data_IF_317775026602
#
_entry.id   IF_317775026602
#
_cell.length_a   1.000
_cell.length_b   1.000
_cell.length_c   1.000
_cell.angle_alpha   90.00
_cell.angle_beta   90.00
_cell.angle_gamma   90.00
#
_symmetry.space_group_name_H-M   'P 1'
#
loop_
_entity.id
_entity.type
_entity.pdbx_description
1 polymer ?
#
# COMPACT_ATOMS: atom_id res chain seq x y z
N UNK A 1 18.27 -9.87 17.58
CA UNK A 1 17.92 -9.10 16.75
C UNK A 1 17.07 -8.17 17.94
N UNK A 2 18.18 -6.42 18.36
CA UNK A 2 17.33 -5.88 19.11
C UNK A 2 16.26 -4.73 18.38
N UNK A 3 15.08 -5.15 17.99
CA UNK A 3 14.43 -4.61 17.17
C UNK A 3 13.42 -4.08 18.77
N UNK A 4 13.71 -3.17 19.57
CA UNK A 4 13.28 -2.34 21.03
C UNK A 4 13.49 -0.53 20.55
N UNK A 5 12.61 0.31 20.58
CA UNK A 5 12.61 1.40 20.40
C UNK A 5 11.80 2.13 21.83
N UNK A 6 12.23 2.66 22.38
CA UNK A 6 11.67 3.11 23.51
C UNK A 6 11.24 4.61 23.06
N UNK A 7 9.86 4.64 23.27
CA UNK A 7 9.09 5.89 22.64
C UNK A 7 7.84 6.48 23.32
N UNK A 8 8.19 7.84 23.69
CA UNK A 8 7.37 8.22 24.32
C UNK A 8 5.80 8.97 24.00
N UNK A 9 4.50 9.27 24.70
CA UNK A 9 3.58 9.89 24.36
C UNK A 9 3.94 10.79 23.08
N UNK A 10 4.71 11.42 23.39
CA UNK A 10 5.19 13.25 22.22
C UNK A 10 5.50 12.81 20.87
N UNK A 11 6.49 11.68 20.89
CA UNK A 11 7.36 11.30 19.81
C UNK A 11 6.40 9.54 19.15
N UNK A 12 5.03 9.36 19.57
CA UNK A 12 4.39 8.14 19.36
C UNK A 12 4.17 8.78 17.98
N UNK A 13 3.48 9.50 17.10
CA UNK A 13 2.46 9.74 16.57
C UNK A 13 3.49 10.18 15.11
N UNK A 14 4.58 10.64 15.42
CA UNK A 14 5.43 10.95 14.48
C UNK A 14 6.31 9.46 13.96
N UNK A 15 6.78 8.44 15.37
CA UNK A 15 7.45 7.47 14.79
C UNK A 15 6.50 6.45 14.28
N UNK A 16 5.37 6.52 14.47
CA UNK A 16 3.57 5.74 14.09
C UNK A 16 2.56 5.80 13.20
N UNK A 17 3.38 7.39 13.09
CA UNK A 17 1.96 8.05 12.32
C UNK A 17 0.69 7.73 12.54
N UNK A 18 -0.79 7.60 11.97
CA UNK A 18 -2.07 7.43 12.24
C UNK A 18 -2.68 6.05 13.43
N UNK A 19 -2.65 6.11 14.29
CA UNK A 19 -2.52 4.85 15.34
C UNK A 19 -3.76 4.15 14.81
N UNK A 20 -3.18 2.95 13.41
CA UNK A 20 -4.06 1.97 13.63
C UNK A 20 -4.24 0.98 15.13
N UNK A 21 -5.34 0.68 15.06
CA UNK A 21 -5.42 0.24 16.38
C UNK A 21 -5.72 -1.06 16.99
N UNK A 22 -4.82 -1.97 16.05
CA UNK A 22 -3.89 -3.07 16.49
C UNK A 22 -2.52 -2.73 15.94
N UNK A 23 -1.87 -3.99 16.17
CA UNK A 23 -0.23 -4.06 15.64
C UNK A 23 -0.20 -5.02 14.14
N UNK A 24 -1.60 -5.81 14.06
CA UNK A 24 -1.73 -6.14 12.44
C UNK A 24 -1.71 -5.34 11.60
N UNK A 25 -3.37 -4.24 12.24
CA UNK A 25 -3.26 -3.13 11.11
C UNK A 25 -2.03 -2.63 11.00
N UNK A 26 -1.55 -2.20 11.71
CA UNK A 26 -0.08 -1.43 11.66
C UNK A 26 1.08 -2.30 10.33
N UNK A 27 1.04 -3.53 11.05
CA UNK A 27 1.93 -4.81 10.21
C UNK A 27 1.22 -4.34 8.80
N UNK A 28 0.23 -4.45 8.64
CA UNK A 28 -0.54 -4.87 7.05
C UNK A 28 -0.52 -3.27 6.85
N UNK A 29 -0.74 -2.19 6.99
CA UNK A 29 -0.31 -0.92 6.73
C UNK A 29 1.45 -0.80 6.18
N UNK A 30 2.34 -1.38 6.82
CA UNK A 30 3.54 -1.99 6.32
C UNK A 30 4.18 -2.67 5.43
N UNK A 31 3.09 -3.55 5.23
CA UNK A 31 3.90 -4.74 4.45
C UNK A 31 3.37 -3.95 2.94
N UNK A 32 4.51 -4.54 2.01
CA UNK A 32 4.19 -3.71 0.72
C UNK A 32 3.16 -4.57 -0.22
N UNK A 33 1.85 -3.98 -0.42
CA UNK A 33 1.17 -4.58 -1.46
C UNK A 33 1.99 -4.97 -2.76
N UNK A 34 2.15 -6.09 -3.02
CA UNK A 34 2.40 -6.60 -4.71
C UNK A 34 1.25 -6.72 -6.18
N UNK A 35 1.48 -5.50 -6.55
CA UNK A 35 0.76 -5.32 -7.39
C UNK A 35 0.07 -5.73 -8.19
N UNK A 36 1.39 -6.72 -8.83
CA UNK A 36 1.04 -7.90 -9.72
C UNK A 36 0.47 -9.30 -9.10
N UNK A 37 0.11 -9.69 -7.88
CA UNK A 37 -0.36 -10.51 -7.43
C UNK A 37 -1.19 -10.61 -6.29
N UNK A 38 -1.44 -9.26 -5.69
CA UNK A 38 -2.60 -8.87 -4.39
C UNK A 38 -4.01 -9.02 -5.36
N UNK A 39 -4.99 -9.84 -4.60
CA UNK A 39 -6.60 -9.64 -4.42
C UNK A 39 -6.81 -7.83 -4.86
N UNK A 40 -8.42 -8.25 -5.22
CA UNK A 40 -8.90 -7.03 -5.35
C UNK A 40 -8.57 -6.18 -4.20
N UNK A 41 -9.38 -7.29 -2.91
CA UNK A 41 -9.74 -6.48 -1.94
C UNK A 41 -8.47 -6.23 -1.07
N UNK A 42 -6.76 -6.23 -1.30
CA UNK A 42 -5.85 -6.29 -0.87
C UNK A 42 -5.19 -4.38 -1.53
N UNK A 43 -5.62 -4.78 -3.12
CA UNK A 43 -5.40 -3.70 -3.86
C UNK A 43 -6.16 -2.22 -3.38
N UNK A 44 -7.58 -2.50 -2.61
CA UNK A 44 -8.39 -1.82 -2.23
C UNK A 44 -7.63 -1.07 -0.96
N UNK A 45 -6.88 -1.66 -0.12
CA UNK A 45 -6.02 -1.15 1.16
C UNK A 45 -5.27 -0.04 0.63
N UNK A 46 -4.80 0.02 -0.46
CA UNK A 46 -4.05 1.58 -1.06
C UNK A 46 -4.93 2.72 -0.53
N UNK A 47 -4.52 3.58 -0.45
CA UNK A 47 -5.06 4.76 0.00
C UNK A 47 -5.78 5.30 -1.53
N UNK A 48 -6.78 5.83 -2.55
CA UNK A 48 -6.95 6.39 -3.39
C UNK A 48 -7.21 5.14 -4.09
N UNK A 49 -7.28 3.86 -4.21
CA UNK A 49 -7.59 2.97 -5.02
C UNK A 49 -8.79 2.00 -4.33
N UNK A 50 -9.64 2.63 -5.24
CA UNK A 50 -11.01 1.90 -5.19
C UNK A 50 -11.43 0.91 -6.47
N UNK A 51 -12.66 0.81 -5.99
CA UNK A 51 -13.28 -1.04 -6.54
C UNK A 51 -13.05 -1.02 -8.22
N UNK A 52 -13.32 0.42 -8.76
CA UNK A 52 -12.94 0.59 -10.32
C UNK A 52 -11.37 0.72 -10.78
N UNK A 53 -10.50 1.24 -10.07
CA UNK A 53 -9.16 0.96 -10.03
C UNK A 53 -8.89 -0.25 -10.03
N UNK A 54 -9.11 -0.94 -8.72
CA UNK A 54 -9.01 -2.08 -8.62
C UNK A 54 -8.87 -3.39 -9.56
N UNK A 55 -10.32 -3.56 -9.81
CA UNK A 55 -10.40 -4.19 -10.83
C UNK A 55 -9.84 -3.69 -12.55
N UNK A 56 -9.46 -2.48 -12.90
CA UNK A 56 -8.79 -2.16 -14.37
C UNK A 56 -7.34 -2.38 -13.66
N UNK A 57 -6.72 -2.27 -12.63
CA UNK A 57 -5.23 -2.93 -12.06
C UNK A 57 -5.21 -4.50 -12.45
N UNK A 58 -6.31 -5.44 -12.20
CA UNK A 58 -6.15 -6.53 -12.02
C UNK A 58 -6.58 -6.76 -13.64
N UNK A 59 -7.10 -6.47 -14.55
CA UNK A 59 -7.20 -6.61 -15.84
C UNK A 59 -6.19 -6.38 -16.39
N UNK A 60 -5.28 -4.85 -16.46
CA UNK A 60 -4.06 -5.14 -16.77
C UNK A 60 -3.15 -5.86 -16.60
N UNK A 61 -2.87 -6.18 -15.94
CA UNK A 61 -1.67 -6.51 -15.18
C UNK A 61 -1.68 -8.49 -15.82
N UNK A 62 -3.65 -8.86 -16.43
CA UNK A 62 -3.54 -10.15 -16.84
C UNK A 62 -3.25 -10.30 -18.17
N UNK A 63 -2.89 -9.12 -18.83
CA UNK A 63 -2.74 -8.44 -20.22
C UNK A 63 -1.06 -8.72 -19.87
N UNK A 64 -0.60 -8.02 -19.41
CA UNK A 64 0.98 -7.85 -19.14
C UNK A 64 1.06 -7.17 -17.33
N UNK A 65 2.14 -8.32 -16.87
CA UNK A 65 2.29 -7.86 -15.77
C UNK A 65 2.95 -6.08 -15.89
N UNK A 66 3.02 -5.50 -15.11
CA UNK A 66 3.77 -4.60 -14.59
C UNK A 66 5.65 -4.13 -14.14
N UNK A 67 6.16 -3.41 -15.15
CA UNK A 67 7.70 -3.73 -14.56
C UNK A 67 7.86 -3.20 -13.76
N UNK A 68 6.91 -1.81 -13.25
CA UNK A 68 7.70 -0.53 -12.25
C UNK A 68 6.79 0.28 -12.15
N UNK A 69 6.35 1.26 -11.22
CA UNK A 69 5.51 2.00 -10.82
C UNK A 69 5.27 3.21 -11.66
N UNK A 70 5.90 3.36 -13.18
CA UNK A 70 5.44 4.33 -13.62
C UNK A 70 4.82 3.43 -14.95
N UNK A 71 4.78 2.60 -15.27
CA UNK A 71 4.26 1.56 -15.64
C UNK A 71 2.68 1.28 -15.51
N UNK A 72 2.89 1.20 -13.80
CA UNK A 72 1.45 1.06 -13.40
C UNK A 72 0.83 2.20 -13.65
N UNK A 73 1.46 3.59 -12.96
CA UNK A 73 0.63 5.07 -13.18
C UNK A 73 0.60 5.21 -14.69
N UNK A 74 1.09 4.63 -16.23
CA UNK A 74 0.59 4.99 -17.04
C UNK A 74 -0.28 4.34 -17.80
N UNK A 75 -0.54 3.19 -18.18
CA UNK A 75 -1.73 2.39 -18.08
C UNK A 75 -2.71 2.05 -17.30
N UNK A 76 -2.73 2.77 -15.82
CA UNK A 76 -4.11 2.88 -14.94
C UNK A 76 -3.97 4.36 -14.37
N UNK A 77 -5.12 4.40 -13.77
CA UNK A 77 -5.10 6.14 -13.23
C UNK A 77 -4.66 5.68 -11.90
N UNK A 78 -3.54 5.40 -11.80
CA UNK A 78 -3.19 5.33 -10.00
C UNK A 78 -2.35 6.35 -9.08
N UNK A 79 -2.72 6.54 -8.34
CA UNK A 79 -2.47 7.84 -7.60
C UNK A 79 -0.97 7.66 -7.44
N UNK A 80 -0.26 8.73 -8.16
CA UNK A 80 1.14 8.62 -7.79
C UNK A 80 1.90 8.95 -6.50
N UNK A 81 1.25 9.37 -6.12
CA UNK A 81 1.37 9.68 -4.53
C UNK A 81 0.96 8.49 -3.12
N UNK A 82 0.82 7.80 -4.14
CA UNK A 82 0.46 6.36 -3.30
C UNK A 82 1.87 5.37 -3.86
N UNK A 83 2.52 5.57 -4.86
CA UNK A 83 4.13 5.22 -5.01
C UNK A 83 5.06 5.59 -3.92
N UNK A 84 4.85 6.52 -3.07
CA UNK A 84 5.79 6.63 -2.29
C UNK A 84 5.98 6.52 -0.86
N UNK A 85 5.65 4.91 -0.50
CA UNK A 85 5.78 4.58 0.57
C UNK A 85 7.18 3.34 1.13
#
# INVERSE_FOLDING_TARGET
INNAALICKDNFRTFYGFTYATRAQFAAAQEKININLATIWELRLIKGVGEQLANNISLERKRKRFDNGDDLCMRTKFPKDAVSL
#
